data_IF_767782984743
#
_entry.id   IF_767782984743
#
_cell.length_a   1.000
_cell.length_b   1.000
_cell.length_c   1.000
_cell.angle_alpha   90.00
_cell.angle_beta   90.00
_cell.angle_gamma   90.00
#
_symmetry.space_group_name_H-M   'P 1'
#
loop_
_entity.id
_entity.type
_entity.pdbx_description
1 polymer ?
#
# COMPACT_ATOMS: atom_id res chain seq x y z
N UNK A 1 30.57 -53.01 4.69
CA UNK A 1 29.53 -51.79 5.78
C UNK A 1 30.09 -50.91 4.93
N UNK A 2 28.38 -50.10 4.41
CA UNK A 2 28.82 -48.82 3.47
C UNK A 2 28.82 -47.45 4.13
N UNK A 3 29.68 -46.89 3.43
CA UNK A 3 30.03 -45.64 3.92
C UNK A 3 28.84 -44.76 3.02
N UNK A 4 27.87 -43.54 3.59
CA UNK A 4 26.72 -42.97 2.98
C UNK A 4 27.48 -41.55 3.03
N UNK A 5 27.65 -41.39 1.22
CA UNK A 5 27.64 -39.98 0.80
C UNK A 5 26.31 -38.58 1.37
N UNK A 6 27.41 -37.99 2.05
CA UNK A 6 26.43 -36.49 2.63
C UNK A 6 25.87 -35.70 1.36
N UNK A 7 24.32 -35.57 0.94
CA UNK A 7 24.27 -34.74 -0.09
C UNK A 7 23.94 -33.17 0.74
N UNK A 8 25.04 -32.44 0.37
CA UNK A 8 24.68 -31.05 0.61
C UNK A 8 23.12 -30.74 0.30
N UNK A 9 22.49 -30.07 1.02
CA UNK A 9 21.71 -29.53 1.21
C UNK A 9 21.43 -27.65 0.20
N UNK A 10 21.60 -27.88 -1.43
CA UNK A 10 21.46 -26.04 -2.17
C UNK A 10 20.77 -25.46 -1.26
N UNK A 11 20.42 -23.86 -0.76
CA UNK A 11 20.07 -23.65 -0.44
C UNK A 11 18.58 -22.90 -1.46
N UNK A 12 17.67 -22.55 -1.13
CA UNK A 12 16.55 -22.33 -2.08
C UNK A 12 17.04 -21.26 -2.68
N UNK A 13 16.54 -21.00 -4.17
CA UNK A 13 17.08 -20.29 -5.24
C UNK A 13 15.95 -18.55 -4.71
N UNK A 14 16.78 -17.53 -4.62
CA UNK A 14 17.05 -16.43 -4.05
C UNK A 14 15.52 -16.05 -5.29
N UNK A 15 14.20 -14.91 -4.66
CA UNK A 15 13.61 -14.65 -5.36
C UNK A 15 14.23 -13.79 -6.63
N UNK A 16 13.40 -13.93 -7.70
CA UNK A 16 13.75 -13.80 -9.02
C UNK A 16 13.95 -12.01 -9.10
N UNK A 17 15.32 -11.49 -9.51
CA UNK A 17 15.24 -10.17 -9.51
C UNK A 17 13.81 -9.49 -9.84
N UNK A 18 13.49 -8.86 -9.08
CA UNK A 18 11.95 -7.89 -9.80
C UNK A 18 12.28 -6.92 -11.01
N UNK A 19 11.65 -7.82 -12.06
CA UNK A 19 11.84 -6.79 -12.98
C UNK A 19 11.87 -5.46 -12.92
N UNK A 20 12.70 -3.60 -13.51
CA UNK A 20 12.46 -2.86 -13.43
C UNK A 20 10.76 -2.22 -13.94
N UNK A 21 9.88 -1.28 -13.06
CA UNK A 21 8.33 -1.21 -13.10
C UNK A 21 8.47 0.16 -14.22
N UNK A 22 8.34 -0.08 -15.53
CA UNK A 22 8.15 1.19 -16.33
C UNK A 22 7.56 2.12 -15.50
N UNK A 23 8.36 3.45 -15.86
CA UNK A 23 8.09 4.57 -15.33
C UNK A 23 7.60 5.61 -16.59
N UNK A 24 6.33 6.30 -16.64
CA UNK A 24 6.10 7.13 -17.69
C UNK A 24 6.06 8.54 -17.38
N UNK A 25 6.83 9.34 -18.08
CA UNK A 25 6.99 10.85 -18.21
C UNK A 25 5.43 11.46 -18.43
N UNK A 26 4.52 10.71 -17.60
CA UNK A 26 3.26 11.47 -18.02
C UNK A 26 3.03 12.18 -16.85
N UNK A 27 2.59 13.47 -16.81
CA UNK A 27 1.34 14.09 -15.27
C UNK A 27 0.19 13.96 -15.70
N UNK A 28 -1.00 13.32 -14.39
CA UNK A 28 -2.55 13.34 -15.22
C UNK A 28 -2.47 14.75 -13.62
N UNK A 29 -3.37 15.36 -14.38
CA UNK A 29 -4.26 16.23 -13.89
C UNK A 29 -4.93 16.19 -12.59
N UNK A 30 -5.15 16.24 -11.86
CA UNK A 30 -5.57 15.98 -10.31
C UNK A 30 -7.42 16.25 -10.43
N UNK A 31 -7.65 17.84 -10.84
CA UNK A 31 -8.69 17.88 -11.26
C UNK A 31 -9.74 17.29 -12.06
N UNK A 32 -9.18 17.04 -12.84
CA UNK A 32 -9.61 16.40 -14.33
C UNK A 32 -8.44 15.17 -14.64
N UNK A 33 -8.73 14.01 -13.87
CA UNK A 33 -7.83 13.04 -14.01
C UNK A 33 -8.01 12.00 -15.57
N UNK A 34 -9.23 11.93 -15.93
CA UNK A 34 -9.66 10.91 -17.17
C UNK A 34 -8.34 11.00 -18.37
N UNK A 35 -8.41 12.43 -19.20
CA UNK A 35 -7.71 12.25 -19.98
C UNK A 35 -6.43 11.99 -19.72
N UNK A 36 -6.05 12.37 -18.75
CA UNK A 36 -4.59 11.97 -18.33
C UNK A 36 -4.38 9.89 -18.01
N UNK A 37 -5.61 9.26 -17.65
CA UNK A 37 -5.73 8.53 -17.21
C UNK A 37 -5.83 7.20 -18.47
N UNK A 38 -6.52 7.80 -19.78
CA UNK A 38 -6.94 7.39 -20.58
C UNK A 38 -5.21 7.07 -21.89
N UNK A 39 -4.33 8.37 -21.75
CA UNK A 39 -3.32 8.41 -21.95
C UNK A 39 -2.22 7.37 -21.87
N UNK A 40 -2.08 7.09 -20.35
CA UNK A 40 -2.26 5.88 -19.13
C UNK A 40 -1.98 4.93 -20.38
N UNK A 41 -3.38 4.57 -20.13
CA UNK A 41 -3.94 3.00 -20.69
C UNK A 41 -3.52 2.86 -22.35
N UNK A 42 -3.47 4.22 -22.98
CA UNK A 42 -3.17 3.47 -24.77
C UNK A 42 -1.33 3.00 -24.80
N UNK A 43 -0.51 3.66 -23.51
CA UNK A 43 0.73 3.15 -23.47
C UNK A 43 0.67 1.85 -22.85
N UNK A 44 -0.04 1.50 -21.92
CA UNK A 44 -0.41 -0.31 -21.15
C UNK A 44 -0.96 -0.92 -21.97
N UNK A 45 -1.98 -0.49 -22.97
CA UNK A 45 -3.21 -1.82 -23.79
C UNK A 45 -3.20 -0.93 -24.58
N UNK A 46 -1.89 -1.25 -25.72
CA UNK A 46 -2.04 -0.16 -27.01
C UNK A 46 -3.34 -0.74 -28.13
N UNK A 47 -3.77 -2.46 -27.21
CA UNK A 47 -4.73 -2.80 -27.91
C UNK A 47 -5.97 -3.03 -27.99
N UNK A 48 -6.41 -2.00 -26.95
CA UNK A 48 -7.66 -1.49 -26.30
C UNK A 48 -8.30 -0.33 -27.28
N UNK A 49 -9.50 -0.66 -27.89
CA UNK A 49 -9.74 0.92 -28.86
C UNK A 49 -10.51 1.91 -28.37
N UNK A 50 -9.82 2.93 -28.20
CA UNK A 50 -10.06 4.16 -27.40
C UNK A 50 -11.81 4.19 -26.97
N UNK A 51 -12.34 3.97 -28.02
CA UNK A 51 -14.06 4.02 -27.47
C UNK A 51 -14.31 3.06 -27.12
N UNK A 52 -13.96 1.84 -26.70
CA UNK A 52 -14.50 1.03 -25.78
C UNK A 52 -14.46 0.86 -24.49
N UNK A 53 -13.07 1.63 -24.20
CA UNK A 53 -12.30 2.02 -22.59
C UNK A 53 -13.57 2.29 -21.85
N UNK A 54 -14.29 1.76 -20.71
CA UNK A 54 -15.13 2.37 -19.64
C UNK A 54 -13.99 2.74 -18.90
N UNK A 55 -14.84 3.85 -18.14
CA UNK A 55 -14.10 4.51 -17.31
C UNK A 55 -15.12 4.24 -15.23
N UNK A 56 -14.75 3.96 -14.45
CA UNK A 56 -15.75 3.84 -12.78
C UNK A 56 -14.70 4.69 -11.88
N UNK A 57 -15.11 5.67 -11.33
CA UNK A 57 -14.32 7.17 -10.12
C UNK A 57 -14.62 5.69 -9.25
N UNK A 58 -13.69 5.88 -7.96
CA UNK A 58 -14.08 6.00 -7.00
C UNK A 58 -13.76 7.12 -6.16
N UNK A 59 -14.45 7.35 -4.91
CA UNK A 59 -14.94 8.56 -4.31
C UNK A 59 -14.61 8.25 -2.78
N UNK A 60 -14.59 6.92 -2.66
CA UNK A 60 -14.04 6.44 -0.94
C UNK A 60 -12.72 6.73 -0.43
N UNK A 61 -11.72 7.51 -0.97
CA UNK A 61 -10.71 7.85 -1.04
C UNK A 61 -10.56 9.06 -0.02
N UNK A 62 -9.84 9.24 0.72
CA UNK A 62 -9.62 11.05 1.34
C UNK A 62 -8.72 11.78 0.70
N UNK A 63 -7.76 11.20 0.39
CA UNK A 63 -6.23 11.70 0.17
C UNK A 63 -5.96 11.37 -1.43
N UNK A 64 -6.00 10.03 -2.11
CA UNK A 64 -5.70 10.11 -3.66
C UNK A 64 -6.89 9.52 -4.22
N UNK A 65 -6.46 10.72 -5.75
CA UNK A 65 -7.88 9.91 -6.39
C UNK A 65 -7.54 8.44 -7.46
N UNK A 66 -8.89 7.85 -8.14
CA UNK A 66 -8.81 6.21 -8.40
C UNK A 66 -9.82 6.52 -9.21
N UNK A 67 -9.50 5.83 -10.24
CA UNK A 67 -10.42 5.39 -11.66
C UNK A 67 -9.80 4.01 -12.29
N UNK A 68 -10.63 3.48 -12.45
CA UNK A 68 -10.41 1.99 -13.12
C UNK A 68 -10.63 2.33 -14.46
N UNK A 69 -10.15 1.53 -15.31
CA UNK A 69 -10.02 1.73 -16.82
C UNK A 69 -10.30 -0.21 -17.08
N UNK A 70 -10.97 -0.26 -17.94
CA UNK A 70 -11.64 -1.39 -18.63
C UNK A 70 -12.44 -1.37 -19.77
N UNK A 71 -12.36 -2.45 -20.48
CA UNK A 71 -12.89 -2.75 -21.74
C UNK A 71 -14.03 -4.02 -21.59
N UNK A 72 -13.65 -5.13 -21.05
CA UNK A 72 -15.12 -5.64 -20.78
C UNK A 72 -15.60 -5.98 -19.49
N UNK A 73 -17.08 -6.11 -19.19
CA UNK A 73 -17.83 -5.50 -18.32
C UNK A 73 -17.40 -6.55 -16.85
N UNK A 74 -16.65 -8.06 -17.14
CA UNK A 74 -15.97 -8.41 -16.11
C UNK A 74 -15.08 -8.44 -15.28
N UNK A 75 -14.42 -6.70 -15.47
CA UNK A 75 -13.52 -6.31 -15.12
C UNK A 75 -11.52 -6.93 -14.90
N UNK A 76 -11.82 -7.84 -15.76
CA UNK A 76 -10.50 -9.00 -15.66
C UNK A 76 -9.14 -8.50 -15.95
N UNK A 77 -9.13 -7.84 -16.67
CA UNK A 77 -8.18 -6.89 -17.12
C UNK A 77 -8.16 -5.46 -16.79
N UNK A 78 -8.62 -5.01 -15.71
CA UNK A 78 -9.27 -3.95 -15.49
C UNK A 78 -7.53 -2.87 -15.18
N UNK A 79 -7.51 -1.88 -15.08
CA UNK A 79 -6.32 -1.23 -14.80
C UNK A 79 -6.62 -0.15 -13.71
N UNK A 80 -6.57 -0.20 -12.40
CA UNK A 80 -6.61 1.72 -12.01
C UNK A 80 -5.99 2.39 -11.45
N UNK A 81 -6.13 3.24 -12.14
CA UNK A 81 -4.59 4.38 -12.46
C UNK A 81 -5.05 5.29 -10.86
N UNK A 82 -4.05 5.26 -9.95
CA UNK A 82 -3.95 6.03 -8.65
C UNK A 82 -3.31 7.21 -9.04
N UNK A 83 -3.79 8.26 -8.63
CA UNK A 83 -2.75 10.06 -8.84
C UNK A 83 -3.20 10.71 -7.21
N UNK A 84 -1.31 10.22 -7.06
CA UNK A 84 -0.88 10.95 -5.35
C UNK A 84 -2.16 12.33 -5.15
N UNK A 85 -2.37 12.89 -3.95
CA UNK A 85 -2.94 13.48 -3.25
C UNK A 85 -2.30 14.88 -2.81
N UNK A 86 -2.62 16.47 -3.36
CA UNK A 86 -1.34 17.30 -3.14
C UNK A 86 -0.69 17.25 -1.82
N UNK A 87 0.39 17.46 -1.63
CA UNK A 87 1.10 17.75 -0.69
C UNK A 87 1.78 16.44 0.44
N UNK A 88 0.94 15.33 -0.38
CA UNK A 88 1.55 13.91 0.37
C UNK A 88 2.87 13.70 0.26
N UNK A 89 3.48 13.80 -0.39
CA UNK A 89 5.27 14.29 -0.96
C UNK A 89 6.10 14.82 0.47
N UNK A 90 5.38 15.40 1.08
CA UNK A 90 5.95 15.78 2.57
C UNK A 90 6.28 14.26 3.24
N UNK A 91 5.56 13.61 3.06
CA UNK A 91 4.83 12.54 4.34
C UNK A 91 4.98 11.43 3.57
N UNK A 92 5.38 10.94 2.50
CA UNK A 92 5.50 9.37 1.56
C UNK A 92 6.79 9.59 0.94
N UNK A 93 7.61 8.61 0.88
CA UNK A 93 8.57 8.63 -0.14
C UNK A 93 8.13 7.47 -1.08
N UNK A 94 7.95 8.23 -2.54
CA UNK A 94 7.33 7.18 -3.11
C UNK A 94 8.16 6.32 -3.76
N UNK A 95 9.54 6.28 -3.70
CA UNK A 95 10.30 5.47 -4.13
C UNK A 95 10.23 3.82 -3.31
N UNK A 96 9.79 4.15 -1.95
CA UNK A 96 10.08 3.44 -0.72
C UNK A 96 8.69 2.96 -1.27
N UNK A 97 7.56 3.64 -1.48
CA UNK A 97 6.18 3.42 -1.90
C UNK A 97 6.20 1.88 -2.76
N UNK A 98 7.02 1.96 -3.98
CA UNK A 98 7.05 1.12 -5.33
C UNK A 98 7.80 -0.04 -4.93
N UNK A 99 9.12 0.04 -3.97
CA UNK A 99 10.08 -1.05 -3.50
C UNK A 99 8.90 -1.87 -2.78
N UNK A 100 8.35 -1.34 -1.91
CA UNK A 100 7.49 -1.79 -0.80
C UNK A 100 6.13 -3.04 -1.66
N UNK A 101 5.79 -2.00 -2.55
CA UNK A 101 4.89 -2.83 -3.71
C UNK A 101 5.41 -3.84 -4.69
N UNK A 102 6.23 -3.80 -4.64
CA UNK A 102 7.18 -5.13 -5.74
C UNK A 102 7.21 -6.01 -4.41
N UNK A 103 7.76 -5.87 -3.18
CA UNK A 103 7.96 -6.54 -2.30
C UNK A 103 7.07 -7.47 -1.65
N UNK A 104 5.81 -6.92 -1.82
CA UNK A 104 4.43 -7.18 -1.16
C UNK A 104 4.08 -8.54 -2.23
N UNK A 105 4.50 -7.36 -3.53
CA UNK A 105 3.87 -8.74 -4.90
C UNK A 105 4.30 -9.70 -4.89
N UNK A 106 5.75 -9.78 -4.83
CA UNK A 106 6.85 -10.92 -5.18
C UNK A 106 6.33 -12.19 -4.12
N UNK A 107 5.35 -11.53 -2.78
CA UNK A 107 4.69 -12.64 -1.56
C UNK A 107 3.26 -12.98 -1.92
N UNK A 108 2.86 -12.29 -3.09
CA UNK A 108 1.50 -12.60 -2.88
C UNK A 108 0.47 -11.70 -2.60
N UNK A 109 1.29 -10.68 -1.67
CA UNK A 109 0.47 -9.83 -1.05
C UNK A 109 0.00 -8.11 -1.45
N UNK A 110 0.44 -7.94 -2.71
CA UNK A 110 -0.08 -7.08 -3.42
C UNK A 110 -0.78 -7.36 -5.08
N UNK A 111 -1.61 -6.43 -5.67
CA UNK A 111 -1.71 -6.84 -7.10
C UNK A 111 -0.76 -6.46 -8.09
N UNK A 112 -0.99 -6.90 -9.23
CA UNK A 112 0.19 -6.97 -9.58
C UNK A 112 -0.13 -5.25 -10.47
N UNK A 113 1.61 -4.59 -9.90
CA UNK A 113 1.96 -3.27 -10.33
C UNK A 113 2.34 -2.94 -11.83
N UNK A 114 2.01 -1.95 -12.74
CA UNK A 114 1.88 -2.08 -14.10
C UNK A 114 3.22 -1.33 -14.77
N UNK A 115 2.69 0.13 -14.08
CA UNK A 115 3.73 1.16 -14.15
C UNK A 115 3.70 2.49 -13.07
N UNK A 116 4.53 2.73 -13.17
CA UNK A 116 4.99 4.28 -12.46
C UNK A 116 4.73 5.50 -13.25
N UNK A 117 4.37 6.72 -13.12
CA UNK A 117 4.02 7.81 -13.92
C UNK A 117 4.69 9.00 -12.70
N UNK A 118 4.71 9.81 -13.19
CA UNK A 118 5.35 11.39 -12.44
C UNK A 118 4.45 11.56 -11.35
N UNK A 119 3.26 11.83 -11.14
CA UNK A 119 2.50 11.50 -9.78
C UNK A 119 1.50 10.57 -9.89
N UNK A 120 1.94 9.05 -10.37
CA UNK A 120 1.11 8.24 -9.24
C UNK A 120 1.41 6.64 -10.08
N UNK A 121 0.24 6.01 -9.94
CA UNK A 121 1.03 4.29 -10.12
C UNK A 121 -0.36 3.74 -10.87
N UNK A 122 0.06 2.85 -11.71
CA UNK A 122 -0.73 2.18 -12.39
C UNK A 122 -1.01 0.33 -12.14
N UNK A 123 -2.23 -0.10 -11.35
CA UNK A 123 -1.87 -1.49 -10.82
C UNK A 123 -3.31 -2.14 -11.24
N UNK A 124 -3.08 -3.66 -10.96
CA UNK A 124 -4.39 -4.49 -11.04
C UNK A 124 -5.28 -4.40 -10.05
N UNK A 125 -6.45 -4.37 -10.27
CA UNK A 125 -8.07 -4.49 -9.83
C UNK A 125 -8.36 -5.66 -8.91
N UNK A 126 -8.34 -5.57 -7.79
CA UNK A 126 -8.66 -6.46 -7.33
C UNK A 126 -10.26 -6.84 -6.94
N UNK A 127 -10.62 -8.01 -7.39
CA UNK A 127 -12.29 -8.54 -7.29
C UNK A 127 -12.50 -8.60 -6.25
N UNK A 128 -13.74 -7.76 -5.77
CA UNK A 128 -14.35 -8.17 -4.62
C UNK A 128 -14.87 -7.12 -3.81
N UNK A 129 -15.42 -6.92 -2.68
CA UNK A 129 -15.99 -5.97 -2.21
C UNK A 129 -15.27 -5.49 -0.47
N UNK A 130 -14.95 -3.79 -0.78
CA UNK A 130 -14.43 -3.62 0.52
C UNK A 130 -15.01 -3.36 1.42
N UNK A 131 -14.57 -3.69 2.81
CA UNK A 131 -15.48 -4.32 3.56
C UNK A 131 -15.87 -3.29 4.36
N UNK A 132 -16.56 -3.32 5.54
CA UNK A 132 -17.03 -2.11 6.28
C UNK A 132 -16.70 -2.62 8.05
N UNK A 133 -17.12 -1.66 8.89
CA UNK A 133 -17.35 -2.08 10.11
C UNK A 133 -17.88 -3.29 10.75
N UNK A 134 -19.34 -3.91 10.17
CA UNK A 134 -19.96 -4.36 10.48
C UNK A 134 -19.50 -5.79 10.29
N UNK A 135 -18.07 -6.12 8.83
CA UNK A 135 -17.65 -6.89 8.26
C UNK A 135 -16.87 -8.07 9.33
N UNK A 136 -15.91 -6.81 9.67
CA UNK A 136 -14.88 -7.39 10.80
C UNK A 136 -14.73 -7.80 12.06
N UNK A 137 -16.14 -8.08 12.52
CA UNK A 137 -16.68 -8.81 13.12
C UNK A 137 -17.45 -10.25 13.40
N UNK A 138 -16.94 -10.53 11.76
CA UNK A 138 -17.42 -12.02 11.38
C UNK A 138 -16.44 -12.80 11.73
N UNK A 139 -16.67 -13.93 12.31
CA UNK A 139 -15.21 -14.74 12.80
C UNK A 139 -14.81 -15.66 12.00
N UNK A 140 -15.32 -15.93 9.99
CA UNK A 140 -14.49 -15.90 9.12
C UNK A 140 -13.83 -15.51 8.10
N UNK A 141 -14.52 -13.66 8.31
CA UNK A 141 -13.92 -12.65 7.25
C UNK A 141 -12.67 -11.87 8.54
N UNK A 142 -12.78 -12.26 9.96
CA UNK A 142 -11.39 -11.91 10.48
C UNK A 142 -10.43 -13.11 10.64
N UNK A 143 -10.91 -14.51 10.86
CA UNK A 143 -9.61 -15.64 9.94
C UNK A 143 -8.40 -14.92 9.25
N UNK A 144 -9.59 -14.77 7.86
CA UNK A 144 -8.86 -13.96 7.00
C UNK A 144 -8.56 -12.94 6.70
N UNK A 145 -8.54 -12.19 7.35
CA UNK A 145 -7.90 -11.28 7.67
C UNK A 145 -6.71 -11.29 8.27
N UNK A 146 -6.75 -11.84 9.37
CA UNK A 146 -5.63 -12.57 10.36
C UNK A 146 -4.05 -13.41 9.54
N UNK A 147 -4.59 -14.34 8.68
CA UNK A 147 -3.58 -14.90 7.60
C UNK A 147 -3.09 -14.23 6.70
N UNK A 148 -3.95 -12.94 6.17
CA UNK A 148 -3.28 -12.26 5.19
C UNK A 148 -2.18 -11.06 6.00
N UNK A 149 -2.67 -10.68 7.32
CA UNK A 149 -1.72 -10.11 7.77
C UNK A 149 -0.57 -10.56 8.59
N UNK A 150 -0.45 -12.17 9.22
CA UNK A 150 0.27 -13.07 9.29
C UNK A 150 1.36 -13.44 7.94
N UNK A 151 0.48 -13.50 7.07
CA UNK A 151 1.57 -13.39 5.85
C UNK A 151 2.96 -11.98 5.25
N UNK A 152 2.02 -11.03 5.38
CA UNK A 152 2.86 -9.87 5.35
C UNK A 152 3.82 -9.52 6.33
N UNK A 153 3.29 -9.98 8.01
CA UNK A 153 4.50 -9.88 8.92
C UNK A 153 5.50 -10.88 8.77
N UNK A 154 5.38 -12.49 8.16
CA UNK A 154 6.47 -13.15 8.09
C UNK A 154 7.82 -12.90 6.72
N UNK A 155 7.03 -11.31 5.77
CA UNK A 155 8.46 -11.04 5.06
C UNK A 155 9.33 -10.28 5.38
N UNK A 156 10.43 -11.16 5.17
CA UNK A 156 11.84 -10.40 5.46
C UNK A 156 12.55 -9.99 4.13
N UNK A 157 13.30 -9.08 4.24
CA UNK A 157 13.82 -8.21 3.52
C UNK A 157 15.43 -9.09 3.15
N UNK A 158 15.45 -10.03 2.36
CA UNK A 158 16.92 -10.62 2.22
C UNK A 158 17.35 -10.43 3.38
N UNK A 159 16.98 -11.45 4.80
CA UNK A 159 17.87 -11.89 5.68
C UNK A 159 17.89 -10.70 6.86
N UNK A 160 17.51 -9.23 6.10
CA UNK A 160 17.39 -8.22 7.15
C UNK A 160 16.12 -7.83 7.99
N UNK A 161 16.08 -7.89 9.67
CA UNK A 161 14.80 -7.48 10.28
C UNK A 161 14.52 -6.14 9.06
N UNK A 162 13.52 -5.47 9.54
CA UNK A 162 12.78 -4.44 9.15
C UNK A 162 13.14 -3.62 10.22
N UNK A 163 13.62 -2.31 9.80
CA UNK A 163 13.86 -1.34 10.66
C UNK A 163 12.47 -0.66 11.25
N UNK A 164 12.60 -0.14 12.56
CA UNK A 164 11.53 0.51 13.03
C UNK A 164 11.35 1.80 12.56
N UNK A 165 10.35 1.85 11.38
CA UNK A 165 9.90 3.48 10.73
C UNK A 165 8.73 4.65 11.70
N UNK A 166 8.15 4.05 12.61
CA UNK A 166 7.26 4.70 13.34
C UNK A 166 7.63 5.59 14.22
N UNK A 167 9.12 5.76 14.96
CA UNK A 167 9.24 7.37 15.76
C UNK A 167 9.74 8.14 14.95
N UNK A 168 10.27 7.15 13.05
CA UNK A 168 10.86 8.59 12.55
C UNK A 168 9.77 9.56 11.81
N UNK A 169 8.38 8.64 11.44
CA UNK A 169 7.39 9.20 11.17
C UNK A 169 6.81 10.24 11.81
N UNK A 170 6.75 9.60 13.20
CA UNK A 170 6.08 10.69 14.06
C UNK A 170 6.74 11.43 14.18
N UNK A 171 8.26 11.91 14.42
CA UNK A 171 9.00 13.21 14.51
C UNK A 171 9.13 13.83 13.26
N UNK A 172 8.52 13.41 12.26
CA UNK A 172 8.57 14.19 11.16
C UNK A 172 7.17 14.78 11.27
N UNK A 173 6.13 14.45 11.74
CA UNK A 173 4.75 14.53 11.70
C UNK A 173 4.98 15.96 12.93
N UNK A 174 5.28 15.94 13.94
CA UNK A 174 5.67 16.80 15.14
C UNK A 174 6.53 17.82 14.84
N UNK A 175 7.58 17.23 13.85
CA UNK A 175 8.35 18.77 13.29
C UNK A 175 7.16 19.41 12.52
N UNK A 176 6.31 19.18 11.59
CA UNK A 176 5.51 20.00 10.52
C UNK A 176 4.17 20.57 11.45
N UNK A 177 3.88 20.12 12.63
CA UNK A 177 3.61 20.56 13.48
C UNK A 177 4.13 21.97 14.54
N UNK A 178 4.61 21.48 15.05
CA UNK A 178 5.54 22.63 15.88
C UNK A 178 5.85 23.92 14.61
N UNK A 179 6.45 23.55 13.22
CA UNK A 179 7.28 24.67 12.56
C UNK A 179 6.33 25.22 12.03
N UNK A 180 5.16 24.70 11.35
CA UNK A 180 3.67 24.86 10.24
C UNK A 180 2.18 25.01 10.58
N UNK A 181 2.17 24.39 11.81
CA UNK A 181 0.63 24.26 11.67
C UNK A 181 0.36 24.75 13.36
N UNK A 182 1.04 25.03 14.44
CA UNK A 182 1.01 25.36 15.45
C UNK A 182 0.23 26.99 15.74
N UNK A 183 0.54 27.50 14.77
CA UNK A 183 -0.32 28.98 15.15
C UNK A 183 -1.73 29.07 14.78
N UNK A 184 -2.21 27.65 13.66
CA UNK A 184 -3.51 27.32 13.57
C UNK A 184 -3.95 26.20 14.36
N UNK A 185 -3.25 25.73 15.16
CA UNK A 185 -3.85 24.58 15.95
C UNK A 185 -5.58 24.84 16.69
N UNK A 186 -6.21 23.92 16.74
CA UNK A 186 -7.60 24.17 17.76
C UNK A 186 -7.52 24.29 18.99
N UNK A 187 -8.27 25.22 19.86
CA UNK A 187 -8.35 24.80 21.16
C UNK A 187 -8.40 24.17 21.45
N UNK A 188 -9.21 23.05 21.06
CA UNK A 188 -8.46 21.74 21.36
C UNK A 188 -8.01 20.79 21.60
N UNK A 189 -6.55 21.09 20.40
CA UNK A 189 -5.31 20.35 21.09
C UNK A 189 -4.37 20.87 21.76
N UNK A 190 -3.75 19.88 22.61
CA UNK A 190 -2.71 20.56 23.41
C UNK A 190 -1.64 20.99 23.00
N UNK A 191 -1.13 21.96 23.35
CA UNK A 191 0.01 22.65 23.06
C UNK A 191 0.92 21.42 23.12
N UNK A 192 2.06 22.54 21.63
CA UNK A 192 3.12 21.40 21.57
C UNK A 192 3.82 20.90 22.58
N UNK A 193 4.29 21.87 23.79
CA UNK A 193 5.17 21.09 24.80
C UNK A 193 4.28 19.90 25.41
N UNK A 194 3.16 20.08 25.50
CA UNK A 194 2.47 18.67 25.93
C UNK A 194 2.97 17.69 24.84
N UNK A 195 2.60 17.33 23.67
CA UNK A 195 2.87 16.60 22.97
C UNK A 195 4.08 16.26 22.52
N UNK A 196 5.04 16.73 23.08
CA UNK A 196 6.59 16.68 22.88
C UNK A 196 6.53 15.57 24.09
N UNK A 197 6.23 16.30 25.47
CA UNK A 197 5.85 14.94 26.57
C UNK A 197 5.80 14.11 26.38
N UNK A 198 4.70 13.94 25.92
CA UNK A 198 3.77 12.98 25.67
C UNK A 198 4.18 11.58 24.20
N UNK A 199 5.23 12.23 23.67
CA UNK A 199 5.68 11.58 22.77
C UNK A 199 7.42 10.94 23.43
N UNK A 200 7.86 11.55 24.52
CA UNK A 200 9.13 11.26 25.41
C UNK A 200 8.32 10.13 26.02
N UNK A 201 7.21 10.12 26.59
CA UNK A 201 7.10 9.10 27.57
C UNK A 201 6.91 7.45 26.65
N UNK A 202 5.67 8.20 25.03
CA UNK A 202 5.33 6.60 24.57
C UNK A 202 7.06 6.11 24.24
N UNK A 203 7.97 6.64 23.72
CA UNK A 203 9.09 6.20 23.68
C UNK A 203 10.11 5.57 24.38
N UNK A 204 9.90 6.44 25.65
CA UNK A 204 10.37 5.26 27.53
C UNK A 204 9.63 3.79 27.49
N UNK A 205 8.17 3.52 27.17
CA UNK A 205 7.12 2.96 28.06
C UNK A 205 7.38 1.77 27.03
N UNK A 206 7.13 1.80 25.15
CA UNK A 206 6.94 0.95 24.17
C UNK A 206 7.96 0.20 24.13
N UNK A 207 9.10 0.20 24.16
CA UNK A 207 10.51 -0.44 24.04
C UNK A 207 10.60 -1.97 24.76
N UNK A 208 9.97 -1.72 26.21
CA UNK A 208 9.76 -2.44 26.98
C UNK A 208 9.00 -3.98 26.74
N UNK A 209 7.90 -3.59 25.84
CA UNK A 209 7.03 -4.23 25.61
C UNK A 209 7.67 -5.59 25.12
N UNK A 210 8.58 -5.38 24.29
CA UNK A 210 9.51 -6.43 23.22
C UNK A 210 8.54 -6.97 22.01
N UNK A 211 7.84 -6.35 21.25
CA UNK A 211 6.81 -6.53 20.30
C UNK A 211 7.86 -6.86 19.07
N UNK A 212 8.27 -7.79 18.50
CA UNK A 212 8.74 -8.00 16.91
C UNK A 212 8.60 -6.95 16.37
N UNK A 213 9.91 -6.31 15.79
CA UNK A 213 9.71 -5.73 14.24
C UNK A 213 9.54 -6.04 13.51
N UNK A 214 8.11 -6.10 12.37
CA UNK A 214 7.88 -7.06 11.04
C UNK A 214 7.47 -5.66 10.46
N UNK A 215 7.60 -6.60 9.09
CA UNK A 215 6.96 -5.85 8.12
C UNK A 215 5.64 -5.76 7.92
N UNK A 216 4.78 -4.50 8.39
CA UNK A 216 3.61 -3.95 8.63
C UNK A 216 2.54 -3.30 7.50
N UNK A 217 1.19 -3.75 7.84
CA UNK A 217 0.55 -2.80 6.62
C UNK A 217 0.86 -1.54 7.19
N UNK A 218 0.16 -1.07 8.54
CA UNK A 218 0.28 0.33 9.13
C UNK A 218 -0.56 1.36 8.63
N UNK A 219 -2.14 0.93 8.00
CA UNK A 219 -3.37 1.24 8.12
C UNK A 219 -4.10 0.55 7.64
N UNK A 220 -4.64 -0.58 8.79
CA UNK A 220 -5.23 -1.77 8.73
C UNK A 220 -7.18 -1.34 8.82
N UNK A 221 -7.46 -0.35 7.97
CA UNK A 221 -8.98 0.22 8.12
C UNK A 221 -9.79 -1.03 6.89
N UNK A 222 -11.09 -0.86 7.21
CA UNK A 222 -11.83 -1.93 6.91
C UNK A 222 -11.72 -1.83 5.03
N UNK A 223 -12.06 -0.19 4.83
CA UNK A 223 -12.05 -0.09 3.39
C UNK A 223 -10.70 -0.58 2.64
N UNK A 224 -10.06 -0.53 3.56
CA UNK A 224 -8.20 -1.55 2.81
C UNK A 224 -8.72 -3.11 2.69
N UNK A 225 -9.48 -3.43 3.18
CA UNK A 225 -9.54 -5.20 2.76
C UNK A 225 -10.61 -5.47 1.95
N UNK A 226 -10.26 -5.99 0.76
CA UNK A 226 -11.20 -6.60 -0.32
C UNK A 226 -11.75 -7.94 0.12
N UNK A 227 -13.15 -8.86 0.03
CA UNK A 227 -13.49 -9.82 -0.13
C UNK A 227 -13.88 -10.44 -1.35
N UNK A 228 -13.40 -11.68 -1.41
CA UNK A 228 -13.95 -12.20 -2.73
C UNK A 228 -14.89 -13.00 -2.41
N UNK A 229 -16.01 -13.26 -2.46
CA UNK A 229 -17.07 -13.82 -1.67
C UNK A 229 -17.23 -15.45 -2.52
N UNK A 230 -16.58 -15.42 -3.96
CA UNK A 230 -16.68 -15.99 -4.67
C UNK A 230 -15.33 -17.12 -4.50
N UNK A 231 -14.16 -16.41 -4.47
CA UNK A 231 -13.25 -17.00 -3.76
C UNK A 231 -13.17 -17.48 -2.60
N UNK A 232 -13.90 -17.21 -1.82
CA UNK A 232 -13.89 -17.14 -0.32
C UNK A 232 -12.82 -16.20 0.43
N UNK A 233 -11.50 -15.65 -0.87
CA UNK A 233 -10.37 -15.48 -0.27
C UNK A 233 -10.83 -13.52 0.74
N UNK A 234 -10.07 -12.86 1.19
CA UNK A 234 -9.73 -12.01 1.75
C UNK A 234 -8.43 -11.28 1.01
N UNK A 235 -7.89 -10.07 0.33
CA UNK A 235 -6.86 -9.36 0.00
C UNK A 235 -6.47 -8.10 0.88
N UNK A 236 -5.54 -7.34 1.34
CA UNK A 236 -5.54 -6.55 1.90
C UNK A 236 -5.04 -5.89 0.28
N UNK A 237 -5.73 -4.77 0.38
CA UNK A 237 -5.45 -3.47 -0.56
C UNK A 237 -4.49 -2.59 0.09
N UNK A 238 -3.35 -2.25 -0.30
CA UNK A 238 -2.37 -1.29 0.24
C UNK A 238 -3.54 0.11 0.38
N UNK A 239 -3.66 0.57 1.38
CA UNK A 239 -4.22 2.30 1.67
C UNK A 239 -3.28 3.22 0.70
N UNK A 240 -3.71 3.65 -0.37
CA UNK A 240 -3.54 5.34 -0.27
C UNK A 240 -3.01 5.84 1.21
N UNK A 241 -1.81 5.99 0.91
CA UNK A 241 -0.88 6.54 2.22
C UNK A 241 -0.24 5.66 3.33
N UNK A 242 1.30 5.65 2.93
CA UNK A 242 1.83 5.09 3.97
C UNK A 242 1.86 6.42 5.14
N UNK A 243 0.57 6.57 6.31
CA UNK A 243 0.64 7.08 7.28
C UNK A 243 1.80 5.86 7.85
#
# INVERSE_FOLDING_TARGET
MEAAAGAGRGAPPGPPRAAAVPCFGISVDQDDILPGALRLIRELRPRWKPERVRTKRFTDGITNKLVACYVEEDMRDCVLVRVYGERTELLVDRESEVRNFQLLRAHGCAPKLYCTFQNGLCYEYMRGVALGPEHIREPRLFRLIALEMAKIHTIHANGSLPKPTLWHKIHNYFALVKNEINPSLSADVPEVGVLERELVWLKEHLPPLDSPVVFCHNDLLCKNIIYDSRAGTACLRRPQVSR
#
